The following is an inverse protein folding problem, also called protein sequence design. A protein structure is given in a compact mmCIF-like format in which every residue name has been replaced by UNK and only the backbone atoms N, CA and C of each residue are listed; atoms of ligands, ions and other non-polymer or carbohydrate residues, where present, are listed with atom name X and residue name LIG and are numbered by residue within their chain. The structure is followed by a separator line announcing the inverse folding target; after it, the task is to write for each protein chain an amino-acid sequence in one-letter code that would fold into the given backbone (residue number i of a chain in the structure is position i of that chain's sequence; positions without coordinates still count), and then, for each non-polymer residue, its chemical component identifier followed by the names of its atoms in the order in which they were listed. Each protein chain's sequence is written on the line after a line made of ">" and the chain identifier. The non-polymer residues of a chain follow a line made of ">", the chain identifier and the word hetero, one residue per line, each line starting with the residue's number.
data_IF_055228306452
#
_entry.id   IF_055228306452
#
_cell.length_a   1.000
_cell.length_b   1.000
_cell.length_c   1.000
_cell.angle_alpha   90.00
_cell.angle_beta   90.00
_cell.angle_gamma   90.00
#
_symmetry.space_group_name_H-M   'P 1'
#
loop_
_entity.id
_entity.type
_entity.pdbx_description
1 polymer ?
#
# COMPACT_ATOMS: atom_id res chain seq x y z
N UNK A 1 17.72 -8.40 -7.22
CA UNK A 1 16.63 -7.50 -6.60
C UNK A 1 16.68 -7.92 -5.02
N UNK A 2 17.28 -7.88 -4.41
CA UNK A 2 16.79 -8.33 -2.63
C UNK A 2 16.35 -7.77 -1.79
N UNK A 3 14.75 -7.56 -2.18
CA UNK A 3 14.66 -6.47 -0.67
C UNK A 3 14.73 -7.18 -0.02
N UNK A 4 15.17 -6.87 1.25
CA UNK A 4 16.19 -7.15 2.42
C UNK A 4 14.88 -8.21 3.27
N UNK A 5 15.14 -8.73 4.28
CA UNK A 5 14.57 -10.49 5.21
C UNK A 5 13.08 -9.57 5.29
N UNK A 6 12.10 -9.29 4.97
CA UNK A 6 11.05 -8.39 4.91
C UNK A 6 10.37 -9.44 6.24
N UNK A 7 10.22 -8.96 7.81
CA UNK A 7 9.19 -9.91 9.00
C UNK A 7 7.73 -9.31 8.43
N UNK A 8 7.54 -10.48 7.16
CA UNK A 8 5.85 -10.11 6.76
C UNK A 8 5.24 -10.31 8.18
N UNK A 9 5.17 -9.56 9.37
CA UNK A 9 3.97 -9.53 10.35
C UNK A 9 3.29 -8.46 9.60
N UNK A 10 1.80 -8.25 10.14
CA UNK A 10 1.11 -7.39 9.54
C UNK A 10 1.06 -6.34 10.48
N UNK A 11 2.01 -6.13 10.99
CA UNK A 11 2.82 -4.60 11.62
C UNK A 11 3.00 -3.68 10.68
N UNK A 12 3.35 -2.28 11.32
CA UNK A 12 3.84 -1.17 10.18
C UNK A 12 5.21 -1.79 9.22
N UNK A 13 4.87 -1.83 8.06
CA UNK A 13 5.88 -2.20 7.09
C UNK A 13 7.09 -1.43 7.00
N UNK A 14 8.27 -1.54 7.14
CA UNK A 14 9.47 -1.05 6.48
C UNK A 14 9.39 -0.29 5.32
N UNK A 15 9.48 0.81 4.74
CA UNK A 15 9.82 0.99 3.12
C UNK A 15 11.25 1.48 3.01
N UNK A 16 12.40 0.30 2.39
CA UNK A 16 13.55 1.03 1.59
C UNK A 16 13.51 2.12 0.34
N UNK A 17 14.06 2.93 1.11
CA UNK A 17 14.02 4.15 -0.30
C UNK A 17 14.61 3.37 -2.00
N UNK A 18 13.61 3.37 -3.10
CA UNK A 18 14.23 3.08 -3.88
C UNK A 18 15.02 3.88 -4.83
N UNK A 19 15.85 3.25 -5.23
CA UNK A 19 17.23 4.37 -6.23
C UNK A 19 17.16 3.93 -7.44
N UNK A 20 16.17 3.39 -7.88
CA UNK A 20 16.08 3.04 -9.00
C UNK A 20 14.97 4.53 -9.53
N UNK A 21 14.96 4.47 -11.38
CA UNK A 21 14.16 5.89 -11.69
C UNK A 21 12.66 5.59 -11.55
N UNK A 22 12.32 6.88 -11.40
CA UNK A 22 10.80 6.95 -10.63
C UNK A 22 10.02 6.05 -11.94
N UNK A 23 9.06 5.16 -11.46
CA UNK A 23 8.40 4.02 -12.27
C UNK A 23 7.45 5.35 -13.25
N UNK A 24 7.33 4.66 -14.82
CA UNK A 24 6.20 5.58 -15.58
C UNK A 24 5.04 4.93 -15.22
N UNK A 25 5.20 3.86 -14.54
CA UNK A 25 3.78 2.94 -14.78
C UNK A 25 3.57 2.16 -13.50
N UNK A 26 1.94 2.11 -13.11
CA UNK A 26 2.09 1.56 -11.67
C UNK A 26 2.62 -0.01 -11.69
N UNK A 27 2.99 -0.08 -10.71
CA UNK A 27 3.87 -1.78 -10.33
C UNK A 27 2.84 -2.30 -8.60
N UNK A 28 2.52 -3.70 -8.78
CA UNK A 28 1.73 -4.30 -8.21
C UNK A 28 2.72 -5.38 -7.68
N UNK A 29 3.25 -5.90 -6.61
CA UNK A 29 3.42 -6.99 -6.00
C UNK A 29 3.11 -7.44 -4.60
N UNK A 30 2.90 -8.58 -4.72
CA UNK A 30 1.67 -9.40 -4.00
C UNK A 30 3.35 -9.68 -2.89
N UNK A 31 3.34 -9.46 -1.31
CA UNK A 31 4.18 -10.35 -0.84
C UNK A 31 3.75 -11.02 0.11
N UNK A 32 2.09 -11.05 1.00
CA UNK A 32 1.49 -11.68 1.16
C UNK A 32 0.50 -12.71 0.16
N UNK A 33 -0.17 -13.49 -0.35
CA UNK A 33 -1.12 -13.79 -1.18
C UNK A 33 -2.65 -14.13 0.11
N UNK A 34 -3.42 -13.56 -0.33
CA UNK A 34 -4.20 -13.36 0.51
C UNK A 34 -5.53 -14.71 -0.15
N UNK A 35 -6.30 -15.43 0.56
CA UNK A 35 -7.21 -16.34 0.20
C UNK A 35 -8.70 -16.08 0.13
N UNK A 36 -8.96 -14.95 0.38
CA UNK A 36 -10.10 -14.47 0.71
C UNK A 36 -10.90 -13.87 -0.64
N UNK A 37 -12.22 -13.67 -0.96
CA UNK A 37 -12.62 -13.19 -1.84
C UNK A 37 -11.98 -11.96 -2.47
N UNK A 38 -11.95 -11.60 -3.77
CA UNK A 38 -11.59 -10.63 -4.40
C UNK A 38 -12.82 -9.76 -3.95
N UNK A 39 -12.01 -7.91 -4.23
CA UNK A 39 -12.22 -6.36 -3.57
C UNK A 39 -12.71 -5.87 -5.12
N UNK A 40 -13.96 -5.90 -5.48
CA UNK A 40 -14.43 -5.65 -6.43
C UNK A 40 -15.22 -4.42 -6.27
N UNK A 41 -15.13 -3.43 -7.69
CA UNK A 41 -16.01 -2.45 -7.08
C UNK A 41 -17.44 -2.37 -6.60
N UNK A 42 -17.56 -1.46 -5.91
CA UNK A 42 -18.66 -1.52 -4.96
C UNK A 42 -18.97 -2.05 -3.75
N UNK A 43 -17.58 -2.68 -3.48
CA UNK A 43 -16.81 -3.28 -2.05
C UNK A 43 -16.72 -2.20 -0.92
N UNK A 44 -16.95 -2.28 -0.03
CA UNK A 44 -16.50 -1.73 1.14
C UNK A 44 -15.39 -2.33 1.98
N UNK A 45 -14.30 -1.69 1.84
CA UNK A 45 -12.66 -2.49 2.58
C UNK A 45 -12.16 -1.99 3.26
N UNK A 46 -11.87 -2.48 4.59
CA UNK A 46 -10.80 -1.82 5.55
C UNK A 46 -9.50 -2.14 5.19
N UNK A 47 -8.40 -1.11 5.19
CA UNK A 47 -7.26 -1.55 4.97
C UNK A 47 -6.11 -0.41 5.78
N UNK A 48 -5.27 -1.54 6.54
CA UNK A 48 -3.90 -0.56 6.69
C UNK A 48 -2.84 -0.53 5.55
N UNK A 49 -2.13 1.29 5.44
CA UNK A 49 -1.42 1.16 4.21
C UNK A 49 -0.39 2.25 5.28
N UNK A 50 0.52 2.46 4.55
CA UNK A 50 1.96 3.49 4.63
C UNK A 50 1.77 3.74 3.43
N UNK A 51 1.71 5.73 3.03
CA UNK A 51 2.22 6.23 1.49
C UNK A 51 3.50 6.70 1.97
N UNK A 52 4.49 6.28 1.04
CA UNK A 52 5.96 6.99 0.85
C UNK A 52 6.25 7.66 -0.75
N UNK A 53 6.41 8.96 -0.35
CA UNK A 53 6.77 9.51 -1.81
C UNK A 53 8.41 8.97 -2.25
N UNK A 54 7.58 8.76 -3.58
CA UNK A 54 8.74 7.32 -4.46
C UNK A 54 10.04 9.01 -4.35
N UNK A 55 10.25 10.11 -4.68
CA UNK A 55 11.40 11.14 -4.96
C UNK A 55 11.80 10.92 -3.70
N UNK A 56 12.03 10.78 -2.25
CA UNK A 56 12.72 11.15 -1.11
C UNK A 56 12.53 10.14 -0.30
N UNK A 57 11.40 9.33 -0.18
CA UNK A 57 11.46 8.10 0.72
C UNK A 57 10.41 8.66 1.70
N UNK A 58 9.88 9.72 2.06
CA UNK A 58 9.32 10.66 3.02
C UNK A 58 8.28 9.63 2.96
N UNK A 59 7.41 9.54 4.35
CA UNK A 59 6.21 9.03 4.64
C UNK A 59 5.80 10.15 4.64
N UNK A 60 4.20 10.37 3.62
CA UNK A 60 3.56 11.52 4.06
C UNK A 60 2.05 11.36 4.93
N UNK A 61 1.84 9.88 4.71
CA UNK A 61 0.96 9.56 5.17
C UNK A 61 0.90 7.82 6.08
N UNK A 62 0.24 6.96 7.03
CA UNK A 62 0.16 6.06 7.59
C UNK A 62 -0.98 5.85 8.36
N UNK A 63 -1.71 5.09 8.16
CA UNK A 63 -3.16 4.23 9.06
C UNK A 63 -2.40 4.10 10.09
N UNK A 64 -0.87 3.36 10.68
CA UNK A 64 -0.13 2.93 12.00
C UNK A 64 -0.50 4.34 12.68
N UNK A 65 -0.11 5.47 12.07
CA UNK A 65 0.20 6.86 12.92
C UNK A 65 -1.48 7.22 13.56
N UNK A 66 -2.21 6.92 12.69
CA UNK A 66 -3.50 7.34 13.55
C UNK A 66 -4.46 6.27 14.10
N UNK A 67 -3.59 4.70 14.50
CA UNK A 67 -4.07 3.33 15.08
C UNK A 67 -5.30 2.85 14.35
N UNK A 68 -5.90 3.52 13.33
CA UNK A 68 -6.77 2.69 12.74
C UNK A 68 -6.54 2.73 10.93
N UNK A 69 -7.53 1.62 10.85
CA UNK A 69 -7.40 1.63 9.51
C UNK A 69 -7.95 2.55 8.41
N UNK A 70 -8.06 2.55 6.97
CA UNK A 70 -8.90 3.41 6.35
C UNK A 70 -10.18 1.88 6.27
N UNK A 71 -11.23 2.92 6.17
CA UNK A 71 -12.72 2.74 5.23
C UNK A 71 -12.72 3.28 4.15
N UNK A 72 -12.98 2.74 2.80
CA UNK A 72 -12.96 2.79 1.40
C UNK A 72 -14.06 1.81 0.97
N UNK A 73 -15.30 2.35 -0.36
CA UNK A 73 -15.46 1.84 -1.33
C UNK A 73 -14.99 1.49 -2.55
N UNK A 74 -14.69 0.77 -3.29
CA UNK A 74 -13.55 0.05 -4.35
C UNK A 74 -14.29 0.93 -5.25
N UNK A 75 -13.46 1.55 -6.29
CA UNK A 75 -13.77 1.76 -7.95
C UNK A 75 -15.11 2.98 -7.94
N UNK A 76 -14.66 3.99 -6.69
CA UNK A 76 -15.52 5.04 -6.71
C UNK A 76 -14.51 6.27 -6.77
N UNK A 77 -13.49 6.24 -6.88
CA UNK A 77 -12.27 7.43 -6.77
C UNK A 77 -12.28 8.22 -5.35
N UNK A 78 -12.60 6.79 -4.42
CA UNK A 78 -12.12 7.88 -3.04
C UNK A 78 -10.84 7.87 -2.43
N UNK A 79 -9.78 7.20 -3.53
CA UNK A 79 -8.72 7.07 -3.03
C UNK A 79 -7.66 7.52 -4.31
N UNK A 80 -6.33 7.16 -3.75
CA UNK A 80 -5.38 7.77 -4.88
C UNK A 80 -5.37 6.78 -6.41
N UNK A 81 -5.53 7.27 -7.32
CA UNK A 81 -5.27 6.70 -8.49
C UNK A 81 -4.96 5.09 -8.87
N UNK A 82 -3.90 5.12 -8.34
CA UNK A 82 -3.25 3.55 -8.20
C UNK A 82 -3.45 2.55 -7.81
N UNK A 83 -4.38 3.25 -6.66
CA UNK A 83 -5.29 2.10 -5.84
C UNK A 83 -6.91 1.75 -5.92
N UNK A 84 -7.11 2.83 -6.25
CA UNK A 84 -8.92 2.82 -6.64
C UNK A 84 -8.88 1.57 -7.83
#
# INVERSE_FOLDING_TARGET
>A
MSFGQRKLDRSKPEIDFPQDPVPTELRITDLIEGTGREAVPGTVVSCHYVGVTYSVGEEFDASWNRGEPLDFTVGVGQVIQGWD
#
